data_IF_024265938073
#
_entry.id   IF_024265938073
#
_cell.length_a   1.000
_cell.length_b   1.000
_cell.length_c   1.000
_cell.angle_alpha   90.00
_cell.angle_beta   90.00
_cell.angle_gamma   90.00
#
_symmetry.space_group_name_H-M   'P 1'
#
loop_
_entity.id
_entity.type
_entity.pdbx_description
1 polymer ?
#
# COMPACT_ATOMS: atom_id res chain seq x y z
N UNK A 1 -1.28 4.45 19.00
CA UNK A 1 -2.06 3.70 19.86
C UNK A 1 -2.47 2.77 19.12
N UNK A 2 -1.55 1.99 19.48
CA UNK A 2 -2.61 0.12 19.41
C UNK A 2 -3.33 -0.18 20.56
N UNK A 3 -4.30 -1.06 20.44
CA UNK A 3 -5.03 -1.54 21.30
C UNK A 3 -4.92 -3.00 20.82
N UNK A 4 -4.67 -3.43 21.98
CA UNK A 4 -5.13 -5.05 22.62
C UNK A 4 -6.58 -5.19 22.49
N UNK A 5 -7.28 -5.94 22.47
CA UNK A 5 -8.99 -6.42 22.59
C UNK A 5 -8.86 -6.61 23.76
N UNK A 6 -8.21 -6.50 25.34
CA UNK A 6 -8.36 -6.38 26.14
C UNK A 6 -7.33 -5.10 26.72
N UNK A 7 -8.10 -3.86 27.12
CA UNK A 7 -8.00 -3.00 27.37
C UNK A 7 -6.18 -2.33 28.41
N UNK A 8 -4.90 -2.77 27.42
CA UNK A 8 -4.10 -1.97 28.39
C UNK A 8 -3.65 -1.03 26.68
N UNK A 9 -3.43 0.18 27.78
CA UNK A 9 -2.39 1.44 26.76
C UNK A 9 -1.32 0.99 27.02
N UNK A 10 -0.07 0.79 26.00
CA UNK A 10 1.68 0.72 26.06
C UNK A 10 1.81 2.15 26.59
N UNK A 11 2.77 2.46 27.71
CA UNK A 11 3.37 3.57 27.87
C UNK A 11 5.17 3.76 27.55
N UNK A 12 4.90 3.18 26.53
CA UNK A 12 6.76 3.35 25.96
C UNK A 12 6.59 2.44 24.58
N UNK A 13 7.69 3.30 23.73
CA UNK A 13 7.89 2.58 22.66
C UNK A 13 8.22 0.95 22.23
N UNK A 14 8.81 0.75 22.91
CA UNK A 14 9.69 -0.66 23.46
C UNK A 14 8.62 -1.75 24.15
N UNK A 15 7.60 -0.78 24.92
CA UNK A 15 6.64 -1.92 25.34
C UNK A 15 5.02 -1.95 24.05
N UNK A 16 5.15 -1.23 23.40
CA UNK A 16 4.17 -0.86 22.45
C UNK A 16 4.38 -1.74 21.16
N UNK A 17 6.15 -2.09 20.63
CA UNK A 17 6.80 -2.71 19.99
C UNK A 17 6.37 -4.22 20.37
N UNK A 18 6.51 -4.59 21.68
CA UNK A 18 6.76 -6.11 21.73
C UNK A 18 5.22 -6.36 21.95
N UNK A 19 4.14 -5.33 22.32
CA UNK A 19 2.43 -5.85 22.17
C UNK A 19 1.96 -6.34 20.62
N UNK A 20 3.02 -5.24 19.91
CA UNK A 20 2.50 -5.31 18.22
C UNK A 20 2.66 -6.48 17.79
N UNK A 21 4.15 -6.86 18.26
CA UNK A 21 5.00 -8.25 18.00
C UNK A 21 4.07 -9.61 17.97
N UNK A 22 3.83 -9.45 19.86
CA UNK A 22 2.83 -10.46 20.55
C UNK A 22 1.41 -10.52 19.03
N UNK A 23 1.29 -9.55 19.03
CA UNK A 23 -0.40 -9.29 18.34
C UNK A 23 -0.66 -9.81 16.72
N UNK A 24 0.50 -9.72 15.94
CA UNK A 24 1.15 -9.68 14.97
C UNK A 24 1.62 -11.19 15.01
N UNK A 25 2.17 -11.94 15.96
CA UNK A 25 2.19 -13.50 16.15
C UNK A 25 0.83 -14.68 15.87
N UNK A 26 0.06 -13.43 17.21
CA UNK A 26 -1.09 -14.64 17.30
C UNK A 26 -1.64 -14.62 16.27
N UNK A 27 -1.88 -13.14 15.71
CA UNK A 27 -2.79 -13.62 14.39
C UNK A 27 -2.13 -14.12 13.13
N UNK A 28 -0.65 -14.58 12.85
CA UNK A 28 -0.17 -15.26 11.88
C UNK A 28 0.82 -16.42 12.18
N UNK A 29 0.27 -16.78 13.20
CA UNK A 29 1.13 -18.06 13.99
C UNK A 29 0.11 -19.46 13.44
N UNK A 30 -0.72 -19.19 13.13
CA UNK A 30 -1.96 -20.08 12.33
C UNK A 30 -1.49 -20.20 11.02
N UNK A 31 -0.42 -21.12 10.44
CA UNK A 31 -0.45 -21.34 8.84
C UNK A 31 -1.51 -21.20 8.31
N UNK A 32 -1.43 -20.10 7.70
CA UNK A 32 -3.12 -20.29 6.78
C UNK A 32 -3.32 -21.89 6.05
N UNK A 33 -4.27 -22.54 6.80
CA UNK A 33 -4.84 -23.60 6.29
C UNK A 33 -5.41 -23.59 5.22
N UNK A 34 -5.71 -24.56 3.93
CA UNK A 34 -6.28 -24.91 2.85
C UNK A 34 -5.06 -23.71 1.56
N UNK A 35 -5.97 -23.97 0.22
CA UNK A 35 -5.26 -23.82 -0.76
C UNK A 35 -4.68 -21.98 -1.45
N UNK A 36 -4.22 -21.96 -0.94
CA UNK A 36 -3.69 -20.48 -1.76
C UNK A 36 -4.76 -19.95 -2.63
N UNK A 37 -5.90 -18.86 -2.48
CA UNK A 37 -6.40 -18.50 -3.06
C UNK A 37 -6.30 -17.87 -4.48
N UNK A 38 -6.24 -19.25 -5.29
CA UNK A 38 -6.56 -18.74 -6.53
C UNK A 38 -6.85 -17.65 -7.47
N UNK A 39 -6.51 -16.11 -7.26
CA UNK A 39 -6.62 -15.00 -7.63
C UNK A 39 -6.52 -15.48 -9.07
N UNK A 40 -7.80 -15.59 -9.87
CA UNK A 40 -7.61 -15.24 -11.69
C UNK A 40 -7.15 -13.89 -11.84
N UNK A 41 -5.93 -13.67 -11.32
CA UNK A 41 -5.18 -12.18 -12.11
C UNK A 41 -4.34 -12.31 -13.45
N UNK A 42 -5.41 -11.95 -14.89
CA UNK A 42 -4.18 -12.32 -15.51
C UNK A 42 -2.71 -12.29 -15.32
N UNK A 43 -2.29 -13.45 -15.34
CA UNK A 43 -0.59 -13.31 -15.06
C UNK A 43 -0.11 -12.22 -16.41
N UNK A 44 0.12 -11.10 -15.93
CA UNK A 44 1.11 -10.42 -16.98
C UNK A 44 2.69 -10.71 -16.74
N UNK A 45 3.02 -11.37 -17.76
CA UNK A 45 4.39 -11.88 -18.11
C UNK A 45 5.29 -10.81 -18.31
N UNK A 46 4.84 -9.97 -17.96
CA UNK A 46 5.78 -8.32 -17.65
C UNK A 46 6.84 -8.56 -16.98
N UNK A 47 8.09 -8.75 -17.27
CA UNK A 47 8.83 -9.26 -16.00
C UNK A 47 8.88 -7.40 -15.44
N UNK A 48 9.13 -6.87 -14.04
CA UNK A 48 9.11 -5.52 -13.58
C UNK A 48 10.02 -4.99 -13.87
N UNK A 49 11.41 -6.10 -14.53
CA UNK A 49 12.35 -5.20 -15.54
C UNK A 49 12.02 -4.70 -16.88
N UNK A 50 10.92 -4.84 -16.98
CA UNK A 50 10.59 -4.09 -18.73
C UNK A 50 9.69 -3.02 -18.45
N UNK A 51 9.40 -2.70 -17.27
CA UNK A 51 9.01 -1.16 -17.27
C UNK A 51 9.89 -0.27 -17.49
N UNK A 52 9.38 0.74 -18.56
CA UNK A 52 10.17 2.16 -18.35
C UNK A 52 9.70 2.50 -17.28
N UNK A 53 10.57 3.44 -16.79
CA UNK A 53 10.82 4.50 -15.65
C UNK A 53 11.72 5.43 -16.26
N UNK A 54 11.79 5.77 -17.26
CA UNK A 54 12.33 7.06 -18.40
C UNK A 54 11.49 8.38 -17.98
N UNK A 55 12.03 9.87 -17.63
CA UNK A 55 11.55 10.43 -17.37
C UNK A 55 10.31 10.98 -18.55
N UNK A 56 10.64 10.67 -19.79
CA UNK A 56 9.67 11.06 -20.72
C UNK A 56 8.41 9.80 -20.85
N UNK A 57 8.40 8.65 -20.13
CA UNK A 57 7.33 8.01 -20.00
C UNK A 57 6.52 8.33 -18.76
N UNK A 58 7.50 8.89 -17.86
CA UNK A 58 6.92 9.61 -16.31
C UNK A 58 5.93 10.40 -16.60
N UNK A 59 6.81 11.49 -17.32
CA UNK A 59 6.28 12.89 -17.84
C UNK A 59 4.74 12.13 -18.39
N UNK A 60 4.93 11.36 -19.30
CA UNK A 60 3.63 11.22 -20.39
C UNK A 60 2.46 10.77 -19.81
N UNK A 61 2.44 9.95 -18.44
CA UNK A 61 1.57 9.46 -17.37
C UNK A 61 0.87 10.41 -16.92
N UNK A 62 1.87 11.43 -16.24
CA UNK A 62 1.26 12.66 -15.46
C UNK A 62 0.62 13.62 -16.31
N UNK A 63 1.09 13.71 -18.14
CA UNK A 63 -0.10 14.81 -18.07
C UNK A 63 -1.25 14.10 -18.88
N UNK A 64 -1.26 12.99 -18.80
CA UNK A 64 -2.30 11.98 -19.22
C UNK A 64 -3.36 12.10 -17.75
N UNK A 65 -3.23 12.43 -17.08
CA UNK A 65 -4.20 12.46 -15.52
C UNK A 65 -5.44 12.84 -15.84
N UNK A 66 -6.84 11.75 -15.92
CA UNK A 66 -7.87 13.23 -15.48
C UNK A 66 -8.29 13.77 -14.44
N UNK A 67 -8.25 15.29 -14.47
CA UNK A 67 -8.30 16.17 -13.29
C UNK A 67 -9.88 16.32 -13.07
N UNK A 68 -11.10 15.48 -13.54
CA UNK A 68 -12.34 15.48 -13.10
C UNK A 68 -12.45 14.34 -12.22
N UNK A 69 -11.68 13.59 -12.18
CA UNK A 69 -11.84 12.68 -10.57
C UNK A 69 -11.76 12.90 -9.70
N UNK A 70 -12.30 12.44 -8.05
CA UNK A 70 -12.04 12.73 -7.40
C UNK A 70 -10.70 12.62 -6.48
N UNK A 71 -10.07 13.52 -5.68
CA UNK A 71 -8.86 12.96 -4.94
C UNK A 71 -9.23 11.54 -4.85
N UNK A 72 -8.02 10.75 -4.04
CA UNK A 72 -8.26 9.46 -3.43
C UNK A 72 -8.18 9.34 -1.84
N UNK A 73 -7.67 8.92 -1.31
CA UNK A 73 -7.94 8.52 0.59
C UNK A 73 -6.53 10.30 0.95
N UNK A 74 -6.01 10.22 0.46
CA UNK A 74 -4.79 11.03 0.95
C UNK A 74 -5.28 12.58 0.46
N UNK A 75 -6.33 12.76 -0.34
CA UNK A 75 -6.78 14.22 -0.74
C UNK A 75 -6.01 14.66 -1.68
N UNK A 76 -5.13 14.20 -2.47
CA UNK A 76 -4.49 15.18 -3.26
C UNK A 76 -4.88 15.40 -4.93
N UNK A 77 -5.10 16.03 -5.10
CA UNK A 77 -5.45 16.54 -6.49
C UNK A 77 -4.44 16.01 -7.94
N UNK A 78 -5.65 15.14 -8.55
CA UNK A 78 -4.80 15.20 -9.96
C UNK A 78 -3.89 16.25 -10.76
N UNK A 79 -4.78 17.54 -10.16
CA UNK A 79 -4.11 18.95 -10.86
C UNK A 79 -3.00 18.97 -10.36
N UNK A 80 -2.62 18.46 -8.93
CA UNK A 80 -1.04 18.84 -8.19
C UNK A 80 -0.21 17.98 -9.79
N UNK A 81 -0.07 16.86 -10.13
CA UNK A 81 0.68 15.98 -10.87
C UNK A 81 0.60 16.30 -12.20
N UNK A 82 -0.63 17.18 -12.64
CA UNK A 82 -0.24 17.62 -13.97
C UNK A 82 0.62 18.86 -13.87
N UNK A 83 0.95 19.58 -12.54
CA UNK A 83 1.98 20.93 -12.69
C UNK A 83 3.23 20.12 -12.75
N UNK A 84 3.30 19.36 -12.68
CA UNK A 84 4.70 18.54 -12.32
C UNK A 84 5.38 18.02 -14.02
N UNK A 85 4.30 18.36 -14.95
CA UNK A 85 4.76 17.73 -16.04
C UNK A 85 4.16 18.72 -16.93
N UNK A 86 5.57 19.73 -17.39
CA UNK A 86 5.78 20.89 -18.19
C UNK A 86 5.66 20.94 -19.65
#
# INVERSE_FOLDING_TARGET
>A
MVRRSTVEQCDGSAECASIFADVFADSYSVQPDGPIPRVRLPRALQSLESIDFSEEVVLSYLASLDVSTSPGVDNVSARLFKGCAP
#
